data_IF_103606467105
#
_entry.id   IF_103606467105
#
_cell.length_a   1.000
_cell.length_b   1.000
_cell.length_c   1.000
_cell.angle_alpha   90.00
_cell.angle_beta   90.00
_cell.angle_gamma   90.00
#
_symmetry.space_group_name_H-M   'P 1'
#
loop_
_entity.id
_entity.type
_entity.pdbx_description
1 polymer ?
#
# COMPACT_ATOMS: atom_id res chain seq x y z
N UNK A 1 18.70 3.34 1.12
CA UNK A 1 17.35 3.23 0.34
C UNK A 1 16.66 2.36 0.98
N UNK A 2 15.59 3.13 0.93
CA UNK A 2 13.97 2.16 1.62
C UNK A 2 13.88 0.97 0.33
N UNK A 3 13.50 -0.16 1.60
CA UNK A 3 13.35 -1.17 0.92
C UNK A 3 11.99 -1.34 0.01
N UNK A 4 12.24 -2.10 -1.40
CA UNK A 4 10.99 -2.44 -2.80
C UNK A 4 10.40 -3.53 -1.65
N UNK A 5 10.62 -4.37 -1.43
CA UNK A 5 9.69 -5.56 -1.16
C UNK A 5 9.00 -5.30 0.34
N UNK A 6 7.73 -5.14 0.12
CA UNK A 6 6.85 -5.59 0.63
C UNK A 6 5.63 -7.19 0.74
N UNK A 7 5.78 -7.75 1.60
CA UNK A 7 5.47 -9.13 1.85
C UNK A 7 3.86 -9.43 2.71
N UNK A 8 2.69 -9.38 2.10
CA UNK A 8 1.89 -9.26 2.81
C UNK A 8 1.55 -10.59 3.89
N UNK A 9 2.07 -10.85 4.95
CA UNK A 9 2.06 -12.43 5.71
C UNK A 9 1.38 -12.22 6.69
N UNK A 10 1.36 -13.07 7.21
CA UNK A 10 0.67 -13.42 9.03
C UNK A 10 0.57 -12.37 10.04
N UNK A 11 2.27 -11.78 10.01
CA UNK A 11 2.62 -10.40 11.27
C UNK A 11 1.91 -9.16 10.33
N UNK A 12 1.86 -9.06 9.02
CA UNK A 12 1.52 -7.54 9.00
C UNK A 12 -0.35 -7.75 8.87
N UNK A 13 -1.18 -8.77 8.39
CA UNK A 13 -2.42 -9.23 8.58
C UNK A 13 -2.46 -8.86 10.43
N UNK A 14 -2.38 -9.72 11.33
CA UNK A 14 -2.45 -9.34 12.14
C UNK A 14 -2.33 -7.80 12.94
N UNK A 15 -1.23 -7.22 12.64
CA UNK A 15 -0.94 -6.06 12.96
C UNK A 15 -2.16 -5.22 12.15
N UNK A 16 -2.55 -5.40 11.27
CA UNK A 16 -3.39 -4.26 10.19
C UNK A 16 -5.06 -4.62 10.89
N UNK A 17 -5.26 -5.49 11.45
CA UNK A 17 -6.73 -5.90 12.65
C UNK A 17 -6.73 -5.00 13.56
N UNK A 18 -5.58 -4.14 13.75
CA UNK A 18 -5.63 -3.41 14.80
C UNK A 18 -5.26 -1.92 14.52
N UNK A 19 -5.06 -2.00 13.88
CA UNK A 19 -5.13 -0.48 12.75
C UNK A 19 -5.79 0.03 12.52
N UNK A 20 -6.08 1.92 12.71
CA UNK A 20 -7.25 2.71 12.69
C UNK A 20 -6.66 2.96 11.33
N UNK A 21 -5.01 3.67 10.96
CA UNK A 21 -5.23 4.00 9.65
C UNK A 21 -3.50 3.30 9.16
N UNK A 22 -3.71 2.99 7.86
CA UNK A 22 -3.16 2.75 6.97
C UNK A 22 -1.84 3.91 5.94
N UNK A 23 -0.93 3.94 6.37
CA UNK A 23 -0.86 4.94 5.47
C UNK A 23 0.89 4.40 4.82
N UNK A 24 0.39 4.59 3.05
CA UNK A 24 0.99 4.17 2.08
C UNK A 24 2.05 5.32 1.73
N UNK A 25 2.97 4.44 1.04
CA UNK A 25 4.08 5.32 -0.08
C UNK A 25 3.64 4.97 -1.55
N UNK A 26 3.17 6.25 -2.47
CA UNK A 26 2.77 6.08 -3.73
C UNK A 26 4.12 5.47 -4.76
N UNK A 27 5.07 5.01 -4.57
CA UNK A 27 6.11 4.66 -5.28
C UNK A 27 6.41 3.23 -4.83
N UNK A 28 5.80 2.24 -4.12
CA UNK A 28 5.27 1.08 -3.78
C UNK A 28 4.61 0.54 -4.91
N UNK A 29 3.68 1.04 -5.45
CA UNK A 29 2.88 0.91 -6.59
C UNK A 29 3.85 1.08 -7.39
N UNK A 30 4.81 1.13 -8.37
CA UNK A 30 5.34 1.04 -9.52
C UNK A 30 5.91 -0.52 -9.21
N UNK A 31 6.72 -1.15 -8.63
CA UNK A 31 7.17 -2.43 -7.95
C UNK A 31 5.51 -3.66 -8.19
N UNK A 32 5.90 -4.41 -9.35
CA UNK A 32 5.17 -5.36 -9.37
C UNK A 32 4.31 -6.50 -7.84
N UNK A 33 5.37 -6.53 -7.46
CA UNK A 33 5.00 -7.49 -6.24
C UNK A 33 4.65 -6.86 -4.96
N UNK A 34 5.03 -5.37 -4.67
CA UNK A 34 4.50 -4.60 -3.75
C UNK A 34 3.26 -3.92 -3.87
N UNK A 35 2.88 -4.22 -4.65
CA UNK A 35 1.62 -3.41 -5.41
C UNK A 35 0.66 -4.69 -5.39
N UNK A 36 0.66 -6.33 -5.23
CA UNK A 36 -0.56 -7.23 -4.56
C UNK A 36 -0.10 -7.43 -3.37
N UNK A 37 0.69 -7.08 -2.57
CA UNK A 37 0.85 -7.23 -1.51
C UNK A 37 0.10 -6.28 -0.60
N UNK A 38 0.14 -4.98 -1.23
CA UNK A 38 -0.54 -3.08 -0.90
C UNK A 38 -1.73 -3.82 -1.08
N UNK A 39 -2.37 -4.35 -2.11
CA UNK A 39 -3.95 -4.60 -1.97
C UNK A 39 -4.45 -5.63 -1.54
N UNK A 40 -3.92 -6.31 -0.98
CA UNK A 40 -4.20 -7.23 0.47
C UNK A 40 -4.34 -6.79 1.58
N UNK A 41 -3.13 -5.97 1.77
CA UNK A 41 -3.29 -5.07 3.01
C UNK A 41 -4.27 -4.16 2.93
N UNK A 42 -4.31 -3.29 1.89
CA UNK A 42 -5.63 -2.59 2.00
C UNK A 42 -7.04 -3.00 2.55
N UNK A 43 -7.05 -4.33 1.62
CA UNK A 43 -8.31 -4.83 1.92
C UNK A 43 -8.50 -5.36 3.65
N UNK A 44 -7.34 -6.04 4.03
CA UNK A 44 -7.48 -5.97 5.29
C UNK A 44 -7.61 -5.30 6.27
N UNK A 45 -7.25 -4.07 5.84
CA UNK A 45 -7.22 -2.98 6.63
C UNK A 45 -8.99 -2.34 6.42
N UNK A 46 -9.53 -2.06 5.45
CA UNK A 46 -10.74 -1.79 5.29
C UNK A 46 -11.71 -2.54 5.62
N UNK A 47 -11.44 -3.80 5.72
CA UNK A 47 -12.47 -4.98 6.43
C UNK A 47 -12.87 -4.45 7.59
N UNK A 48 -11.30 -4.19 8.36
CA UNK A 48 -11.49 -3.72 9.81
C UNK A 48 -12.19 -2.69 10.23
N UNK A 49 -12.06 -1.62 9.38
CA UNK A 49 -12.85 -0.24 9.72
C UNK A 49 -11.48 0.56 9.52
N UNK A 50 -10.11 -0.02 9.01
CA UNK A 50 -9.46 1.58 8.63
C UNK A 50 -9.27 2.58 7.99
N UNK A 51 -8.88 3.40 8.08
CA UNK A 51 -9.20 4.26 6.79
C UNK A 51 -7.60 4.48 5.95
N UNK A 52 -7.87 4.52 5.16
CA UNK A 52 -6.60 4.03 4.08
C UNK A 52 -6.13 5.66 3.53
N UNK A 53 -4.50 5.99 3.69
CA UNK A 53 -4.28 7.34 3.18
C UNK A 53 -3.16 7.03 2.44
N UNK A 54 -3.04 7.48 1.04
CA UNK A 54 -1.68 7.12 -0.12
C UNK A 54 -1.19 8.13 -0.75
N UNK A 55 0.47 8.52 -0.32
CA UNK A 55 0.75 9.54 -0.57
C UNK A 55 0.88 9.67 -2.52
N UNK A 56 1.27 10.63 -3.15
CA UNK A 56 1.41 10.83 -4.29
C UNK A 56 2.87 10.58 -4.61
N UNK A 57 3.66 10.13 -3.76
CA UNK A 57 5.14 10.20 -3.43
C UNK A 57 5.73 11.44 -4.32
N UNK A 58 6.13 11.22 -5.67
CA UNK A 58 6.41 12.27 -6.54
C UNK A 58 5.64 12.80 -8.12
N UNK A 59 5.83 13.49 -8.38
CA UNK A 59 4.76 13.88 -9.71
C UNK A 59 5.37 12.98 -11.01
N UNK A 60 6.60 12.29 -11.07
CA UNK A 60 6.70 11.51 -12.20
C UNK A 60 5.78 9.81 -11.43
N UNK A 61 5.81 9.60 -10.43
CA UNK A 61 5.07 8.15 -9.78
C UNK A 61 3.58 8.44 -10.53
N UNK A 62 3.17 9.63 -10.17
CA UNK A 62 1.46 10.09 -10.71
C UNK A 62 1.51 9.81 -12.39
N UNK A 63 2.53 10.94 -12.87
CA UNK A 63 2.46 10.68 -14.43
C UNK A 63 2.94 9.26 -15.31
N UNK A 64 3.25 8.28 -14.53
CA UNK A 64 3.34 6.94 -14.72
C UNK A 64 2.22 6.02 -15.07
N UNK A 65 1.27 6.30 -13.92
CA UNK A 65 0.41 5.40 -13.88
C UNK A 65 -1.25 6.51 -14.00
N UNK A 66 -1.60 7.88 -14.16
CA UNK A 66 -2.03 8.52 -14.28
C UNK A 66 -2.81 8.09 -15.50
N UNK A 67 -2.48 7.38 -16.57
CA UNK A 67 -3.29 7.21 -17.88
C UNK A 67 -3.83 5.49 -17.70
N UNK A 68 -3.57 4.98 -16.25
CA UNK A 68 -3.66 3.88 -16.04
C UNK A 68 -5.05 3.32 -15.60
N UNK A 69 -5.87 4.61 -15.57
CA UNK A 69 -7.04 4.28 -14.73
C UNK A 69 -8.88 5.03 -15.73
#
# INVERSE_FOLDING_TARGET
GTSSTVNFDSCLASMLSKTTILVIEGYLFEFPQARQSIFSACGAAHRNGALIAVTASDITCVQRYYDHF
#
